data_IF_330447275193
#
_entry.id   IF_330447275193
#
_cell.length_a   1.000
_cell.length_b   1.000
_cell.length_c   1.000
_cell.angle_alpha   90.00
_cell.angle_beta   90.00
_cell.angle_gamma   90.00
#
_symmetry.space_group_name_H-M   'P 1'
#
loop_
_entity.id
_entity.type
_entity.pdbx_description
1 polymer ?
#
# COMPACT_ATOMS: atom_id res chain seq x y z
N UNK A 1 6.53 17.93 11.51
CA UNK A 1 5.68 17.53 10.37
C UNK A 1 4.88 16.31 10.27
N UNK A 2 2.93 16.73 10.55
CA UNK A 2 1.88 15.64 11.03
C UNK A 2 1.37 15.22 9.63
N UNK A 3 1.89 15.53 8.41
CA UNK A 3 1.19 14.41 7.16
C UNK A 3 1.39 13.43 7.41
N UNK A 4 1.71 12.54 7.93
CA UNK A 4 1.84 10.99 8.14
C UNK A 4 0.61 10.76 9.10
N UNK A 5 -0.22 11.32 9.64
CA UNK A 5 -1.51 10.92 11.14
C UNK A 5 -2.67 11.52 10.37
N UNK A 6 -2.66 12.62 9.73
CA UNK A 6 -3.40 13.43 9.30
C UNK A 6 -4.01 13.50 8.12
N UNK A 7 -3.65 12.56 7.04
CA UNK A 7 -3.91 11.84 5.91
C UNK A 7 -5.05 11.17 5.87
N UNK A 8 -6.37 11.18 5.79
CA UNK A 8 -7.52 10.41 5.29
C UNK A 8 -7.49 9.04 4.58
N UNK A 9 -6.78 9.59 3.26
CA UNK A 9 -6.64 8.49 2.77
C UNK A 9 -5.70 7.36 3.27
N UNK A 10 -4.80 7.51 3.29
CA UNK A 10 -3.59 6.78 4.24
C UNK A 10 -4.11 6.00 5.29
N UNK A 11 -5.06 6.64 6.13
CA UNK A 11 -5.65 5.92 7.09
C UNK A 11 -6.53 5.03 6.77
N UNK A 12 -7.30 5.26 5.82
CA UNK A 12 -8.02 4.34 5.30
C UNK A 12 -7.68 3.14 4.46
N UNK A 13 -6.33 3.19 3.78
CA UNK A 13 -5.40 2.32 3.10
C UNK A 13 -5.02 1.42 4.49
N UNK A 14 -4.14 2.12 5.45
CA UNK A 14 -3.98 1.02 6.30
C UNK A 14 -4.42 0.40 6.92
N UNK A 15 -6.07 0.86 7.30
CA UNK A 15 -7.00 0.37 7.94
C UNK A 15 -7.77 -1.01 7.36
N UNK A 16 -7.95 -0.77 5.72
CA UNK A 16 -8.85 -1.64 4.93
C UNK A 16 -7.24 -2.44 5.17
N UNK A 17 -6.24 -2.35 4.46
CA UNK A 17 -4.91 -3.37 4.87
C UNK A 17 -5.23 -4.16 5.77
N UNK A 18 -5.36 -3.65 7.37
CA UNK A 18 -5.22 -4.62 8.48
C UNK A 18 -6.41 -5.05 8.29
N UNK A 19 -7.20 -5.20 8.17
CA UNK A 19 -8.96 -5.39 7.74
C UNK A 19 -8.86 -6.96 7.01
N UNK A 20 -8.32 -6.72 5.86
CA UNK A 20 -8.41 -7.78 5.03
C UNK A 20 -6.89 -8.82 4.80
N UNK A 21 -6.15 -8.74 5.84
CA UNK A 21 -5.19 -9.29 6.30
C UNK A 21 -3.95 -9.22 5.02
N UNK A 22 -4.22 -8.13 4.32
CA UNK A 22 -3.06 -7.60 3.26
C UNK A 22 -1.40 -7.66 4.12
N UNK A 23 -0.77 -8.64 3.24
CA UNK A 23 0.94 -8.47 4.14
C UNK A 23 1.55 -7.58 3.24
N UNK A 24 2.32 -6.61 3.58
CA UNK A 24 3.02 -5.48 2.97
C UNK A 24 3.86 -4.76 3.93
N UNK A 25 5.28 -4.34 3.43
CA UNK A 25 6.03 -3.61 3.70
C UNK A 25 6.20 -2.06 3.19
N UNK A 26 6.08 -0.87 4.27
CA UNK A 26 6.16 0.36 3.59
C UNK A 26 7.70 0.44 3.17
N UNK A 27 7.93 0.90 2.31
CA UNK A 27 8.98 1.60 1.90
C UNK A 27 9.22 2.73 1.05
N UNK A 28 10.42 3.17 0.52
CA UNK A 28 10.68 4.48 0.01
C UNK A 28 10.59 5.47 0.71
N UNK A 29 9.91 6.84 0.02
CA UNK A 29 10.38 8.16 0.57
C UNK A 29 9.71 8.04 2.15
N UNK A 30 8.31 7.32 2.50
CA UNK A 30 7.78 7.72 3.82
C UNK A 30 8.39 6.95 4.95
N UNK A 31 8.98 5.54 4.75
CA UNK A 31 9.84 4.73 5.38
C UNK A 31 10.99 5.65 5.51
N UNK A 32 11.68 6.32 4.49
CA UNK A 32 12.94 7.33 5.12
C UNK A 32 12.99 8.71 6.07
N UNK A 33 11.49 9.40 5.70
CA UNK A 33 10.96 10.22 6.37
C UNK A 33 10.47 10.14 7.77
N UNK A 34 10.31 8.44 8.23
CA UNK A 34 10.09 8.39 9.50
C UNK A 34 10.95 7.75 10.08
N UNK A 35 12.17 7.30 9.46
CA UNK A 35 13.14 7.02 10.37
C UNK A 35 14.21 7.40 10.14
N UNK A 36 14.83 8.52 9.01
CA UNK A 36 15.77 9.22 8.42
C UNK A 36 15.65 10.63 8.16
N UNK A 37 16.01 11.32 7.54
CA UNK A 37 15.66 12.80 7.45
C UNK A 37 14.66 13.23 6.15
N UNK A 38 14.29 14.48 5.93
CA UNK A 38 13.13 14.61 5.39
C UNK A 38 13.11 14.90 4.16
N UNK A 39 12.16 14.66 3.47
CA UNK A 39 12.02 14.45 1.74
C UNK A 39 10.45 14.85 1.84
N UNK A 40 10.26 15.78 0.77
CA UNK A 40 8.55 15.53 0.20
C UNK A 40 8.73 14.53 -0.79
N UNK A 41 7.10 13.79 -0.10
CA UNK A 41 6.85 12.46 -0.85
C UNK A 41 5.57 12.83 -1.03
N UNK A 42 4.97 12.52 -2.01
CA UNK A 42 3.32 12.35 -2.08
C UNK A 42 2.58 11.04 -2.20
N UNK A 43 3.43 10.23 -2.14
CA UNK A 43 2.62 9.07 -2.52
C UNK A 43 3.28 8.06 -1.58
N UNK A 44 2.93 6.60 -1.14
CA UNK A 44 3.27 5.76 -0.54
C UNK A 44 3.47 4.41 -1.45
N UNK A 45 5.24 4.18 -1.18
CA UNK A 45 5.48 3.14 -1.99
C UNK A 45 5.15 1.87 -1.01
N UNK A 46 4.72 0.56 -1.06
CA UNK A 46 4.31 -0.70 -0.81
C UNK A 46 4.94 -1.94 -0.99
N UNK A 47 5.80 -2.84 -0.82
CA UNK A 47 6.42 -4.03 -1.18
C UNK A 47 5.69 -5.06 -0.59
N UNK A 48 4.55 -5.43 -1.70
CA UNK A 48 3.74 -6.58 -1.46
C UNK A 48 4.18 -7.72 -1.14
N UNK A 49 3.81 -8.74 0.02
CA UNK A 49 4.48 -10.31 -0.10
C UNK A 49 3.12 -10.59 -1.10
N UNK A 50 4.18 -11.24 -2.51
CA UNK A 50 3.93 -11.95 -3.53
C UNK A 50 3.22 -13.35 -3.42
N UNK A 51 2.22 -13.80 -2.61
CA UNK A 51 1.35 -14.56 -3.02
C UNK A 51 -0.09 -14.90 -3.26
N UNK A 52 -0.36 -15.42 -3.80
CA UNK A 52 -2.14 -15.63 -4.43
C UNK A 52 -3.01 -15.04 -3.04
N UNK A 53 -3.36 -15.49 -2.36
CA UNK A 53 -3.97 -15.76 -1.39
C UNK A 53 -3.99 -14.05 -0.71
N UNK A 54 -2.12 -13.50 -1.08
CA UNK A 54 -2.14 -12.10 -0.63
C UNK A 54 -3.02 -10.89 -1.12
N UNK A 55 -2.60 -11.68 -2.78
CA UNK A 55 -3.12 -10.68 -3.83
C UNK A 55 -4.92 -10.67 -4.22
N UNK A 56 -5.66 -11.74 -3.32
CA UNK A 56 -6.93 -11.40 -3.34
C UNK A 56 -7.29 -10.75 -2.53
N UNK A 57 -6.57 -10.55 -0.84
CA UNK A 57 -6.62 -9.57 0.01
C UNK A 57 -6.29 -8.64 -0.28
N UNK A 58 -5.71 -8.11 -1.47
CA UNK A 58 -5.32 -6.44 -1.91
C UNK A 58 -6.04 -6.44 -2.51
N UNK A 59 -6.80 -7.30 -3.61
CA UNK A 59 -7.94 -6.95 -4.36
C UNK A 59 -9.01 -6.64 -3.78
N UNK A 60 -9.61 -7.50 -2.58
CA UNK A 60 -10.72 -7.44 -1.73
C UNK A 60 -10.81 -6.26 -0.68
N UNK A 61 -9.41 -5.73 -0.51
CA UNK A 61 -9.44 -4.53 0.12
C UNK A 61 -9.66 -3.05 -0.60
N UNK A 62 -8.71 -3.05 -1.82
CA UNK A 62 -9.25 -1.86 -2.73
C UNK A 62 -10.08 -2.06 -3.40
N UNK A 63 -11.30 -2.73 -3.51
CA UNK A 63 -12.70 -3.52 -3.72
C UNK A 63 -13.83 -2.69 -2.66
N UNK A 64 -13.45 -2.20 -1.13
CA UNK A 64 -13.79 -2.33 -0.62
C UNK A 64 -13.77 -0.40 -0.42
N UNK A 65 -12.43 -0.34 -0.42
CA UNK A 65 -11.82 1.22 -0.51
C UNK A 65 -12.75 2.08 -1.61
N UNK A 66 -13.52 1.84 -2.74
CA UNK A 66 -14.11 2.24 -3.37
C UNK A 66 -13.74 2.46 -4.72
N UNK A 67 -12.40 2.40 -4.64
CA UNK A 67 -11.64 2.04 -6.09
C UNK A 67 -11.71 1.23 -7.38
N UNK A 68 -12.75 0.27 -7.22
CA UNK A 68 -13.21 -1.00 -7.81
C UNK A 68 -12.45 -2.11 -7.62
N UNK A 69 -12.30 -3.26 -8.82
CA UNK A 69 -12.35 -4.23 -8.53
C UNK A 69 -10.85 -4.60 -9.81
N UNK A 70 -9.85 -5.14 -9.36
CA UNK A 70 -8.77 -5.51 -10.52
C UNK A 70 -8.00 -7.00 -10.33
N UNK A 71 -9.17 -7.80 -10.65
CA UNK A 71 -8.80 -9.13 -10.97
C UNK A 71 -7.59 -9.28 -11.61
N UNK A 72 -7.04 -8.46 -12.43
CA UNK A 72 -5.50 -8.75 -13.27
C UNK A 72 -4.86 -8.64 -12.04
N UNK A 73 -4.44 -8.34 -11.28
CA UNK A 73 -3.77 -8.43 -10.23
C UNK A 73 -3.15 -9.97 -9.35
N UNK A 74 -4.26 -11.08 -9.90
CA UNK A 74 -3.85 -12.43 -9.88
C UNK A 74 -2.51 -12.88 -10.56
N UNK A 75 -2.97 -12.55 -11.84
CA UNK A 75 -1.72 -12.91 -12.76
C UNK A 75 -0.95 -12.49 -13.62
N UNK A 76 -0.86 -10.73 -13.27
CA UNK A 76 0.15 -9.69 -13.66
C UNK A 76 1.29 -9.90 -12.47
N UNK A 77 3.01 -9.87 -13.29
CA UNK A 77 3.91 -10.18 -12.82
C UNK A 77 3.99 -8.88 -11.82
N UNK A 78 4.42 -9.08 -10.70
CA UNK A 78 4.74 -7.57 -9.51
C UNK A 78 6.41 -7.65 -9.58
N UNK A 79 6.89 -6.38 -10.31
CA UNK A 79 7.93 -6.52 -10.50
C UNK A 79 8.46 -5.38 -9.36
N UNK A 80 9.18 -5.72 -8.87
CA UNK A 80 9.87 -4.30 -7.18
C UNK A 80 10.61 -3.30 -8.59
N UNK A 81 10.21 -2.31 -8.38
CA UNK A 81 10.68 -1.17 -8.61
C UNK A 81 11.28 -1.13 -10.05
N UNK A 82 10.85 -0.89 -11.04
CA UNK A 82 10.65 0.03 -12.40
C UNK A 82 9.32 1.20 -12.06
N UNK A 83 9.55 2.53 -12.27
CA UNK A 83 9.73 3.94 -12.38
C UNK A 83 10.45 5.13 -12.07
#
# INVERSE_FOLDING_TARGET
>A
MSFDKENPEMLLLLNTFQQFEVHYLIVGGFAVNRYGYNRTTGDLDIYLKDTQENRQNLISAIEEMGYGRYDMLLTIPIIAGVL
#
